data_IF_915659774660
#
_entry.id   IF_915659774660
#
_cell.length_a   1.000
_cell.length_b   1.000
_cell.length_c   1.000
_cell.angle_alpha   90.00
_cell.angle_beta   90.00
_cell.angle_gamma   90.00
#
_symmetry.space_group_name_H-M   'P 1'
#
loop_
_entity.id
_entity.type
_entity.pdbx_description
1 polymer ?
#
# COMPACT_ATOMS: atom_id res chain seq x y z
N UNK A 1 36.40 9.42 9.23
CA UNK A 1 36.76 8.19 8.65
C UNK A 1 36.04 6.64 9.34
N UNK A 2 36.04 6.47 10.95
CA UNK A 2 35.03 5.46 11.38
C UNK A 2 33.58 5.89 11.34
N UNK A 3 33.38 7.19 11.24
CA UNK A 3 31.95 7.69 11.31
C UNK A 3 31.88 6.75 9.45
N UNK A 4 32.33 7.38 8.40
CA UNK A 4 31.93 7.03 7.23
C UNK A 4 31.49 4.77 7.55
N UNK A 5 32.53 4.52 7.83
CA UNK A 5 32.46 2.96 8.30
C UNK A 5 31.22 2.59 8.45
N UNK A 6 30.60 2.99 10.07
CA UNK A 6 29.78 2.93 10.58
C UNK A 6 28.63 2.69 9.59
N UNK A 7 28.37 3.81 8.73
CA UNK A 7 26.99 4.38 7.63
C UNK A 7 27.23 2.81 6.64
N UNK A 8 28.56 2.69 6.03
CA UNK A 8 28.37 1.55 5.54
C UNK A 8 27.97 0.14 6.19
N UNK A 9 28.68 -0.11 7.11
CA UNK A 9 28.23 -1.02 7.90
C UNK A 9 26.36 -1.41 7.99
N UNK A 10 25.97 -0.28 8.50
CA UNK A 10 24.48 0.28 8.86
C UNK A 10 23.55 -0.17 7.41
N UNK A 11 24.12 0.47 6.37
CA UNK A 11 23.09 0.07 5.20
C UNK A 11 23.50 -1.09 4.76
N UNK A 12 24.75 -1.56 4.79
CA UNK A 12 25.29 -2.97 4.55
C UNK A 12 23.92 -4.43 5.41
N UNK A 13 23.83 -3.82 6.44
CA UNK A 13 23.12 -4.77 7.39
C UNK A 13 22.00 -4.44 7.10
N UNK A 14 21.02 -3.50 7.01
CA UNK A 14 20.02 -2.84 6.84
C UNK A 14 19.44 -3.97 5.07
N UNK A 15 20.62 -3.93 4.01
CA UNK A 15 20.01 -4.76 3.26
C UNK A 15 20.15 -6.08 3.07
N UNK A 16 21.01 -6.24 4.54
CA UNK A 16 20.93 -8.12 4.40
C UNK A 16 19.80 -8.45 4.86
N UNK A 17 19.06 -7.48 6.07
CA UNK A 17 17.82 -7.51 6.83
C UNK A 17 16.74 -7.97 5.58
N UNK A 18 16.69 -6.64 4.73
CA UNK A 18 15.44 -6.70 3.81
C UNK A 18 15.54 -7.67 2.71
N UNK A 19 17.32 -8.79 2.45
CA UNK A 19 17.23 -8.99 1.10
C UNK A 19 16.44 -9.92 1.02
N UNK A 20 15.50 -11.03 1.76
CA UNK A 20 14.37 -11.89 1.12
C UNK A 20 13.28 -11.00 1.21
N UNK A 21 12.96 -10.17 2.09
CA UNK A 21 11.68 -9.18 1.91
C UNK A 21 11.71 -8.21 0.90
N UNK A 22 13.23 -7.59 0.17
CA UNK A 22 13.54 -6.62 -0.41
C UNK A 22 12.67 -7.14 -1.80
N UNK A 23 12.20 -8.29 -2.43
CA UNK A 23 11.76 -8.46 -3.52
C UNK A 23 9.90 -8.36 -3.32
N UNK A 24 9.37 -8.61 -2.46
CA UNK A 24 8.24 -8.58 -1.76
C UNK A 24 7.98 -6.55 -1.80
N UNK A 25 9.09 -5.84 -0.91
CA UNK A 25 8.88 -4.93 -0.56
C UNK A 25 8.86 -3.65 -1.64
N UNK A 26 9.89 -4.55 -2.77
CA UNK A 26 9.95 -3.84 -4.04
C UNK A 26 8.82 -4.18 -4.91
N UNK A 27 8.36 -4.65 -4.48
CA UNK A 27 6.73 -4.97 -5.74
C UNK A 27 5.88 -3.99 -5.12
N UNK A 28 5.82 -3.91 -3.77
CA UNK A 28 4.77 -3.43 -2.91
C UNK A 28 4.99 -1.80 -3.40
N UNK A 29 6.21 -1.35 -3.12
CA UNK A 29 6.87 -0.04 -3.56
C UNK A 29 6.37 0.14 -4.90
N UNK A 30 6.55 -0.45 -5.70
CA UNK A 30 6.20 -0.14 -7.19
C UNK A 30 4.74 0.20 -7.39
N UNK A 31 4.08 -0.59 -6.62
CA UNK A 31 2.82 -0.80 -6.69
C UNK A 31 1.78 0.41 -5.74
N UNK A 32 2.69 0.75 -4.79
CA UNK A 32 2.12 2.65 -4.13
C UNK A 32 2.47 3.51 -5.32
N UNK A 33 4.18 3.60 -5.60
CA UNK A 33 4.79 4.26 -6.65
C UNK A 33 3.53 4.43 -7.70
N UNK A 34 3.27 3.44 -8.44
CA UNK A 34 1.88 3.37 -9.77
C UNK A 34 0.87 4.24 -9.15
N UNK A 35 0.34 3.74 -8.07
CA UNK A 35 -1.02 4.26 -7.43
C UNK A 35 0.02 6.17 -7.23
N UNK A 36 0.41 6.52 -6.43
CA UNK A 36 0.75 7.53 -6.37
C UNK A 36 0.68 8.65 -7.62
N UNK A 37 1.56 7.60 -8.85
CA UNK A 37 1.51 8.47 -10.08
C UNK A 37 0.12 8.41 -10.45
N UNK A 38 -0.39 7.52 -10.40
CA UNK A 38 -2.21 7.57 -11.08
C UNK A 38 -2.99 8.80 -10.62
N UNK A 39 -2.48 8.77 -9.39
CA UNK A 39 -3.53 9.60 -8.46
C UNK A 39 -3.31 10.84 -8.77
N UNK A 40 -1.99 11.17 -8.61
CA UNK A 40 -1.48 12.45 -9.38
C UNK A 40 -2.01 13.38 -10.71
N UNK A 41 -1.80 12.49 -11.66
CA UNK A 41 -2.59 12.20 -12.94
C UNK A 41 -4.16 12.66 -12.88
N UNK A 42 -5.10 11.58 -12.08
CA UNK A 42 -6.01 11.47 -11.93
C UNK A 42 -6.55 13.33 -11.47
N UNK A 43 -6.00 13.91 -10.24
CA UNK A 43 -5.87 14.89 -10.02
C UNK A 43 -5.50 16.19 -11.10
N UNK A 44 -4.67 15.60 -11.99
CA UNK A 44 -4.11 16.88 -12.99
C UNK A 44 -5.17 17.13 -14.04
N UNK A 45 -5.66 15.75 -14.31
CA UNK A 45 -7.28 15.63 -15.33
C UNK A 45 -8.49 16.12 -14.88
N UNK A 46 -8.84 16.61 -13.21
CA UNK A 46 -9.55 17.22 -13.44
C UNK A 46 -9.59 18.76 -13.16
N UNK A 47 -8.12 19.17 -13.53
CA UNK A 47 -7.83 20.69 -13.58
C UNK A 47 -9.01 21.54 -14.88
N UNK A 48 -9.24 22.02 -14.42
CA UNK A 48 -10.16 22.45 -15.80
C UNK A 48 -11.75 21.41 -16.34
N UNK A 49 -12.21 21.14 -15.58
CA UNK A 49 -13.27 20.27 -15.71
C UNK A 49 -14.45 20.66 -15.22
N UNK A 50 -15.18 21.96 -15.71
CA UNK A 50 -16.00 22.96 -15.54
C UNK A 50 -15.53 23.75 -13.93
N UNK A 51 -16.69 23.62 -13.28
CA UNK A 51 -16.85 24.07 -12.49
C UNK A 51 -15.44 24.37 -11.16
N UNK A 52 -15.77 25.17 -9.86
CA UNK A 52 -14.74 24.55 -8.78
C UNK A 52 -15.37 23.09 -7.78
N UNK A 53 -17.04 23.28 -7.99
CA UNK A 53 -17.20 22.54 -7.44
C UNK A 53 -17.25 20.44 -7.95
N UNK A 54 -17.28 20.69 -9.49
CA UNK A 54 -16.81 19.34 -10.30
C UNK A 54 -15.37 19.37 -10.58
N UNK A 55 -14.59 20.13 -10.54
CA UNK A 55 -13.55 19.55 -9.82
C UNK A 55 -13.09 19.26 -8.54
N UNK A 56 -13.67 19.46 -7.69
CA UNK A 56 -13.86 19.26 -6.30
C UNK A 56 -14.07 17.67 -6.30
N UNK A 57 -15.38 17.45 -6.48
CA UNK A 57 -16.23 16.15 -6.70
C UNK A 57 -15.27 15.14 -7.66
N UNK A 58 -14.62 15.60 -8.68
CA UNK A 58 -13.55 14.54 -9.62
C UNK A 58 -11.91 14.42 -8.65
N UNK A 59 -11.96 15.23 -7.93
CA UNK A 59 -10.47 15.05 -7.14
C UNK A 59 -10.91 13.77 -5.98
N UNK A 60 -12.20 13.95 -5.47
CA UNK A 60 -12.61 13.51 -4.28
C UNK A 60 -12.86 11.92 -5.18
N UNK A 61 -13.64 11.49 -6.05
CA UNK A 61 -13.34 9.99 -6.42
C UNK A 61 -11.82 9.78 -7.34
N UNK A 62 -10.40 10.63 -7.15
CA UNK A 62 -9.41 9.96 -7.76
C UNK A 62 -9.09 10.04 -6.01
N UNK A 63 -9.28 10.73 -5.27
CA UNK A 63 -8.67 10.30 -3.60
C UNK A 63 -9.69 8.64 -2.97
N UNK A 64 -10.72 8.29 -3.48
CA UNK A 64 -11.66 7.27 -2.94
C UNK A 64 -10.57 6.09 -3.92
N UNK A 65 -10.33 6.43 -4.96
CA UNK A 65 -9.61 5.42 -5.71
C UNK A 65 -8.09 4.81 -5.31
N UNK A 66 -7.65 5.86 -5.18
CA UNK A 66 -6.29 6.03 -4.24
C UNK A 66 -6.03 4.90 -2.84
N UNK A 67 -7.10 5.52 -2.31
CA UNK A 67 -7.62 4.73 -0.88
C UNK A 67 -7.58 3.02 -0.88
N UNK A 68 -9.03 2.75 -2.21
CA UNK A 68 -9.03 1.65 -2.53
C UNK A 68 -7.73 1.10 -3.49
N UNK A 69 -6.69 1.59 -3.82
CA UNK A 69 -5.98 0.65 -4.42
C UNK A 69 -5.16 0.56 -3.11
N UNK A 70 -4.92 1.43 -2.46
CA UNK A 70 -4.04 1.07 -0.85
C UNK A 70 -4.66 0.00 -0.58
N UNK A 71 -5.83 -0.17 -0.36
CA UNK A 71 -6.35 -1.32 0.45
C UNK A 71 -6.12 -2.43 -0.16
N UNK A 72 -6.29 -2.20 -1.25
CA UNK A 72 -5.86 -3.93 -2.50
C UNK A 72 -4.87 -4.26 -1.97
N UNK A 73 -3.76 -3.53 -2.20
CA UNK A 73 -2.32 -3.92 -1.88
C UNK A 73 -1.64 -3.89 -0.62
N UNK A 74 -2.39 -3.61 0.41
CA UNK A 74 -2.32 -4.27 1.41
C UNK A 74 -2.94 -4.99 2.28
N UNK A 75 -3.91 -6.04 1.54
CA UNK A 75 -4.66 -7.27 0.97
C UNK A 75 -3.51 -7.96 0.75
N UNK A 76 -3.17 -8.11 0.18
CA UNK A 76 -2.22 -8.50 -0.93
C UNK A 76 -0.89 -8.74 -0.29
N UNK A 77 -0.35 -7.60 0.69
CA UNK A 77 0.68 -8.21 0.83
C UNK A 77 0.19 -8.80 2.43
N UNK A 78 -0.13 -8.44 3.07
CA UNK A 78 -0.74 -9.34 4.27
C UNK A 78 -1.11 -10.84 4.14
N UNK A 79 -1.56 -11.05 2.67
CA UNK A 79 -1.75 -12.78 2.16
C UNK A 79 -0.62 -13.56 1.94
N UNK A 80 0.31 -12.47 1.52
CA UNK A 80 2.18 -13.03 0.82
C UNK A 80 2.56 -13.52 2.32
N UNK A 81 1.99 -12.65 3.36
CA UNK A 81 2.59 -13.27 4.61
C UNK A 81 1.68 -14.58 5.03
N UNK A 82 1.08 -14.45 4.61
CA UNK A 82 0.29 -15.98 5.23
C UNK A 82 1.19 -16.62 4.56
N UNK A 83 1.63 -16.95 3.59
CA UNK A 83 2.38 -17.78 2.85
C UNK A 83 3.11 -18.61 3.84
N UNK A 84 3.91 -18.10 4.73
CA UNK A 84 4.81 -18.69 5.42
C UNK A 84 4.52 -19.49 6.50
N UNK A 85 2.95 -19.80 6.30
CA UNK A 85 1.99 -20.79 7.58
C UNK A 85 1.26 -21.80 6.68
N UNK A 86 1.55 -22.09 4.94
CA UNK A 86 1.31 -22.66 4.16
C UNK A 86 1.44 -24.21 5.37
N UNK A 87 2.06 -25.04 5.76
CA UNK A 87 2.08 -25.52 6.90
C UNK A 87 1.24 -26.62 7.66
N UNK A 88 0.85 -25.46 8.41
CA UNK A 88 -0.36 -25.47 9.31
C UNK A 88 -1.45 -24.86 8.65
N UNK A 89 -2.57 -26.00 8.03
CA UNK A 89 -3.72 -25.24 7.80
C UNK A 89 -4.47 -24.44 8.55
N UNK A 90 -4.52 -24.83 9.76
CA UNK A 90 -5.47 -23.94 10.81
C UNK A 90 -4.77 -22.49 11.03
N UNK A 91 -3.66 -22.16 10.95
CA UNK A 91 -3.25 -21.14 11.30
C UNK A 91 -2.75 -20.18 10.09
N UNK A 92 -2.97 -20.96 8.88
CA UNK A 92 -3.44 -19.54 7.19
C UNK A 92 -4.39 -19.77 7.09
N UNK A 93 -5.32 -20.30 7.22
CA UNK A 93 -6.52 -19.68 7.19
C UNK A 93 -7.11 -19.40 8.07
N UNK A 94 -6.60 -18.82 9.53
CA UNK A 94 -6.85 -17.75 10.77
C UNK A 94 -6.05 -16.12 10.34
N UNK A 95 -4.96 -16.41 9.40
CA UNK A 95 -4.16 -15.56 8.94
C UNK A 95 -4.54 -14.75 7.75
N UNK A 96 -5.18 -15.41 6.67
CA UNK A 96 -6.63 -15.12 6.02
C UNK A 96 -7.34 -14.45 6.27
N UNK A 97 -8.20 -15.02 6.93
CA UNK A 97 -9.21 -14.60 7.30
C UNK A 97 -9.29 -13.13 8.31
N UNK A 98 -7.56 -13.33 8.92
CA UNK A 98 -7.73 -11.96 9.93
C UNK A 98 -7.17 -10.39 8.45
N UNK A 99 -7.01 -10.94 7.37
CA UNK A 99 -6.22 -10.24 6.50
C UNK A 99 -7.76 -9.65 5.58
N UNK A 100 -8.69 -10.63 5.34
CA UNK A 100 -9.85 -10.00 5.11
C UNK A 100 -10.45 -8.93 5.65
N UNK A 101 -10.42 -9.45 7.17
CA UNK A 101 -11.21 -8.21 8.07
C UNK A 101 -10.36 -7.36 7.89
N UNK A 102 -9.26 -6.78 7.82
CA UNK A 102 -8.83 -5.73 8.09
C UNK A 102 -9.42 -5.14 6.51
N UNK A 103 -9.15 -5.42 5.71
CA UNK A 103 -9.34 -4.91 4.89
C UNK A 103 -10.71 -4.80 4.27
N UNK A 104 -11.75 -5.55 4.47
CA UNK A 104 -13.61 -5.48 4.67
C UNK A 104 -13.33 -3.86 5.75
N UNK A 105 -12.87 -3.92 6.75
CA UNK A 105 -12.84 -3.09 7.46
C UNK A 105 -12.21 -1.18 7.23
N UNK A 106 -11.24 -1.26 6.56
CA UNK A 106 -10.40 -0.24 5.62
C UNK A 106 -11.61 0.00 4.57
N UNK A 107 -12.28 -0.68 3.46
CA UNK A 107 -12.95 -0.51 2.71
C UNK A 107 -14.63 -0.20 2.92
N UNK A 108 -14.56 -0.31 4.45
CA UNK A 108 -16.14 0.09 4.91
C UNK A 108 -15.66 1.72 5.36
N UNK A 109 -14.64 2.26 5.96
CA UNK A 109 -13.86 3.29 6.38
C UNK A 109 -13.78 4.26 4.95
N UNK A 110 -13.33 3.62 4.27
CA UNK A 110 -13.15 4.66 2.96
C UNK A 110 -14.44 5.14 2.27
N UNK A 111 -15.84 3.56 2.33
CA UNK A 111 -16.92 4.61 1.98
C UNK A 111 -17.75 5.27 2.83
N UNK A 112 -17.15 5.17 4.19
CA UNK A 112 -17.93 6.35 4.79
C UNK A 112 -17.24 7.74 5.05
N UNK A 113 -16.13 8.09 3.98
CA UNK A 113 -15.54 9.46 4.04
C UNK A 113 -14.75 9.08 4.68
N UNK A 114 -14.08 8.36 5.72
CA UNK A 114 -12.98 8.69 6.63
C UNK A 114 -11.72 9.22 6.01
N UNK A 115 -10.91 9.70 6.17
CA UNK A 115 -9.71 9.94 5.47
C UNK A 115 -8.81 8.96 6.14
N UNK A 116 -7.79 7.89 6.02
CA UNK A 116 -6.89 7.07 6.35
C UNK A 116 -5.41 7.14 6.65
#
# INVERSE_FOLDING_TARGET
>A
MAQIRNIVGALFIVTLILGAPLVLAGEIADKVSTTVAKAADCNKQCEGKGTPIDIDHCKEKCSLTEHFSYATIGAGACRQKCDELKNDQSSFNLCEEKCREKYESRVSQIKQGQNL
#
